data_IF_617273874393
#
_entry.id   IF_617273874393
#
_cell.length_a   1.000
_cell.length_b   1.000
_cell.length_c   1.000
_cell.angle_alpha   90.00
_cell.angle_beta   90.00
_cell.angle_gamma   90.00
#
_symmetry.space_group_name_H-M   'P 1'
#
loop_
_entity.id
_entity.type
_entity.pdbx_description
1 polymer ?
#
# COMPACT_ATOMS: atom_id res chain seq x y z
N UNK A 1 60.07 -9.20 -10.17
CA UNK A 1 58.56 -8.32 -10.27
C UNK A 1 57.94 -8.07 -9.00
N UNK A 2 57.49 -6.88 -8.46
CA UNK A 2 56.97 -6.62 -7.31
C UNK A 2 55.31 -6.63 -7.49
N UNK A 3 54.41 -6.91 -6.21
CA UNK A 3 53.11 -6.84 -5.71
C UNK A 3 53.47 -7.81 -3.89
N UNK A 4 53.50 -6.63 -3.02
CA UNK A 4 52.38 -5.77 -2.57
C UNK A 4 50.82 -6.15 -2.30
N UNK A 5 50.51 -6.27 -1.42
CA UNK A 5 50.33 -5.68 -0.08
C UNK A 5 49.48 -6.29 0.47
N UNK A 6 49.59 -6.49 1.94
CA UNK A 6 48.74 -7.31 2.72
C UNK A 6 47.42 -5.85 3.20
N UNK A 7 46.01 -6.20 3.51
CA UNK A 7 45.01 -5.55 3.92
C UNK A 7 44.39 -6.13 4.49
N UNK A 8 44.18 -5.56 5.76
CA UNK A 8 42.93 -6.12 6.82
C UNK A 8 41.82 -5.46 6.88
N UNK A 9 40.53 -6.30 7.10
CA UNK A 9 39.45 -5.90 8.20
C UNK A 9 38.58 -4.81 7.65
N UNK A 10 37.32 -5.03 7.40
CA UNK A 10 35.88 -4.48 7.83
C UNK A 10 34.73 -5.00 7.71
N UNK A 11 34.32 -6.19 8.75
CA UNK A 11 33.18 -6.71 8.51
C UNK A 11 32.45 -6.23 9.74
N UNK A 12 31.72 -5.04 8.62
CA UNK A 12 30.39 -4.47 9.39
C UNK A 12 29.41 -4.86 9.77
N UNK A 13 28.76 -5.22 10.83
CA UNK A 13 27.61 -5.52 11.12
C UNK A 13 26.85 -4.47 10.87
N UNK A 14 25.60 -4.64 9.83
CA UNK A 14 24.63 -3.94 9.71
C UNK A 14 23.18 -4.74 10.40
N UNK A 15 22.94 -4.28 11.49
CA UNK A 15 22.11 -5.19 12.08
C UNK A 15 20.50 -4.70 11.30
N UNK A 16 19.49 -5.40 10.59
CA UNK A 16 18.34 -5.21 10.20
C UNK A 16 17.51 -4.15 11.31
N UNK A 17 17.34 -3.57 11.32
CA UNK A 17 16.80 -2.84 12.26
C UNK A 17 14.70 -3.25 11.57
N UNK A 18 14.27 -4.37 11.95
CA UNK A 18 13.02 -4.95 11.61
C UNK A 18 11.52 -3.75 12.11
N UNK A 19 12.02 -2.75 11.04
CA UNK A 19 10.80 -1.99 11.06
C UNK A 19 9.17 -2.27 11.30
N UNK A 20 8.59 -2.36 12.64
CA UNK A 20 7.11 -2.90 12.82
C UNK A 20 6.71 -1.53 12.41
N UNK A 21 6.15 -1.59 11.04
CA UNK A 21 5.46 -0.34 10.65
C UNK A 21 3.77 -0.47 11.74
N UNK A 22 3.41 0.53 12.34
CA UNK A 22 1.94 0.59 12.92
C UNK A 22 1.31 -0.76 11.73
N UNK A 23 0.59 -1.22 11.67
CA UNK A 23 -0.61 -1.44 11.04
C UNK A 23 -1.79 -0.58 11.23
N UNK A 24 -1.71 0.72 10.30
CA UNK A 24 -3.01 1.40 10.43
C UNK A 24 -3.94 0.40 10.44
N UNK A 25 -4.63 0.00 11.67
CA UNK A 25 -6.04 -0.69 11.64
C UNK A 25 -7.06 0.96 11.14
N UNK A 26 -7.36 0.42 9.61
CA UNK A 26 -8.22 0.87 9.02
C UNK A 26 -9.81 1.24 9.73
N UNK A 27 -9.70 2.54 10.38
CA UNK A 27 -10.98 2.89 10.82
C UNK A 27 -11.97 2.34 10.88
N UNK A 28 -12.68 1.89 11.54
CA UNK A 28 -14.12 0.84 10.52
C UNK A 28 -15.25 2.04 10.28
N UNK A 29 -14.84 3.17 10.36
CA UNK A 29 -15.58 4.24 9.85
C UNK A 29 -15.31 4.67 7.97
N UNK A 30 -13.96 4.59 8.12
CA UNK A 30 -13.38 5.01 6.97
C UNK A 30 -13.42 4.13 5.86
N UNK A 31 -13.96 2.50 5.84
CA UNK A 31 -14.57 1.70 4.82
C UNK A 31 -15.83 2.53 3.94
N UNK A 32 -17.04 2.94 5.16
CA UNK A 32 -18.03 3.39 3.79
C UNK A 32 -17.75 4.89 3.21
N UNK A 33 -17.10 5.44 3.60
CA UNK A 33 -16.57 6.87 2.86
C UNK A 33 -15.76 6.08 1.33
N UNK A 34 -14.74 5.63 1.46
CA UNK A 34 -14.16 4.98 0.40
C UNK A 34 -15.16 4.26 -0.49
N UNK A 35 -16.23 3.47 0.06
CA UNK A 35 -17.00 2.55 -0.82
C UNK A 35 -18.09 3.51 -1.40
N UNK A 36 -18.77 4.96 -0.87
CA UNK A 36 -19.54 5.88 -1.22
C UNK A 36 -18.79 6.47 -2.40
N UNK A 37 -17.23 6.97 -2.09
CA UNK A 37 -16.56 7.71 -3.18
C UNK A 37 -16.79 7.03 -4.30
N UNK A 38 -16.09 5.93 -4.33
CA UNK A 38 -15.92 4.94 -5.55
C UNK A 38 -16.88 4.75 -6.38
N UNK A 39 -18.10 4.45 -5.69
CA UNK A 39 -19.41 4.30 -6.44
C UNK A 39 -19.89 5.81 -6.92
N UNK A 40 -19.84 6.54 -6.13
CA UNK A 40 -20.18 7.95 -6.65
C UNK A 40 -19.26 8.67 -7.93
N UNK A 41 -18.24 8.43 -7.33
CA UNK A 41 -17.30 8.80 -8.48
C UNK A 41 -16.24 7.97 -9.51
N UNK A 42 -16.42 6.83 -9.40
CA UNK A 42 -15.70 6.14 -9.96
C UNK A 42 -16.97 4.68 -10.61
N UNK A 43 -18.01 5.20 -10.29
CA UNK A 43 -19.27 4.57 -11.28
C UNK A 43 -18.99 2.53 -10.57
N UNK A 44 -17.97 2.57 -9.73
CA UNK A 44 -18.03 1.16 -9.35
C UNK A 44 -18.90 -0.03 -8.49
N UNK A 45 -18.89 -1.26 -9.01
CA UNK A 45 -19.76 -1.74 -8.59
C UNK A 45 -19.62 -1.96 -7.43
N UNK A 46 -20.79 -2.05 -6.68
CA UNK A 46 -20.82 -2.50 -5.05
C UNK A 46 -19.92 -3.31 -4.30
N UNK A 47 -19.93 -4.42 -5.18
CA UNK A 47 -19.03 -5.98 -4.60
C UNK A 47 -17.86 -5.06 -4.70
N UNK A 48 -17.01 -4.83 -5.99
CA UNK A 48 -16.05 -4.34 -6.08
C UNK A 48 -15.15 -3.48 -5.19
N UNK A 49 -16.41 -2.46 -4.69
CA UNK A 49 -16.06 -1.27 -3.78
C UNK A 49 -15.37 -2.04 -2.70
N UNK A 50 -16.30 -2.52 -2.17
CA UNK A 50 -16.85 -3.31 -0.90
C UNK A 50 -15.36 -4.15 -0.89
N UNK A 51 -15.14 -5.35 -1.52
CA UNK A 51 -13.72 -5.88 -1.36
C UNK A 51 -12.60 -5.00 -1.46
N UNK A 52 -12.39 -3.95 -2.56
CA UNK A 52 -11.56 -3.46 -2.59
C UNK A 52 -11.51 -2.22 -1.11
N UNK A 53 -11.93 -1.58 -0.62
CA UNK A 53 -12.08 -0.91 0.66
C UNK A 53 -12.10 -1.85 2.19
N UNK A 54 -12.39 -3.48 2.07
CA UNK A 54 -12.16 -4.04 2.68
C UNK A 54 -10.21 -4.33 3.00
N UNK A 55 -9.62 -3.94 2.12
CA UNK A 55 -8.20 -4.63 2.17
C UNK A 55 -7.30 -3.59 3.26
N UNK A 56 -6.78 -4.62 3.73
CA UNK A 56 -5.39 -3.77 4.99
C UNK A 56 -4.37 -3.16 4.46
N UNK A 57 -4.25 -2.57 3.09
CA UNK A 57 -3.28 -2.25 2.76
C UNK A 57 -3.71 -1.07 1.82
N UNK A 58 -3.36 0.17 1.08
CA UNK A 58 -3.46 1.22 0.35
C UNK A 58 -3.08 0.58 -0.81
N UNK A 59 -1.86 -0.28 -0.97
CA UNK A 59 -1.51 -0.73 -2.28
C UNK A 59 -2.93 -2.16 -2.75
N UNK A 60 -3.01 -2.53 -2.01
CA UNK A 60 -3.99 -3.70 -2.22
C UNK A 60 -5.58 -3.24 -2.83
N UNK A 61 -5.73 -2.03 -1.77
CA UNK A 61 -7.10 -1.60 -2.38
C UNK A 61 -7.53 -0.93 -3.44
N UNK A 62 -6.00 -0.31 -4.10
CA UNK A 62 -5.85 0.15 -5.64
C UNK A 62 -5.70 -0.71 -6.31
N UNK A 63 -4.94 -2.18 -5.90
CA UNK A 63 -4.71 -2.96 -6.75
C UNK A 63 -6.03 -3.78 -7.51
N UNK A 64 -7.23 -3.91 -6.42
CA UNK A 64 -8.51 -4.67 -6.53
C UNK A 64 -9.04 -3.53 -7.76
N UNK A 65 -9.04 -2.41 -7.24
CA UNK A 65 -9.74 -1.60 -8.17
C UNK A 65 -9.06 -1.23 -9.92
N UNK A 66 -7.64 -1.70 -9.91
CA UNK A 66 -6.86 -1.55 -10.71
C UNK A 66 -7.55 -2.67 -11.77
N UNK A 67 -7.39 -4.20 -11.16
CA UNK A 67 -7.69 -4.91 -11.84
C UNK A 67 -8.80 -5.22 -12.70
N UNK A 68 -10.21 -4.14 -12.22
CA UNK A 68 -11.37 -4.42 -12.91
C UNK A 68 -11.58 -2.92 -13.60
N UNK A 69 -11.03 -2.47 -13.44
CA UNK A 69 -11.18 -0.93 -14.26
C UNK A 69 -10.34 -0.14 -14.66
N UNK A 70 -9.05 -0.69 -14.64
CA UNK A 70 -7.67 -0.05 -14.80
C UNK A 70 -7.46 1.02 -14.05
N UNK A 71 -6.42 1.98 -14.85
CA UNK A 71 -5.41 2.37 -14.10
C UNK A 71 -6.21 4.29 -13.95
N UNK A 72 -6.79 4.05 -12.84
CA UNK A 72 -8.15 5.07 -12.73
C UNK A 72 -7.90 6.19 -11.39
N UNK A 73 -7.83 7.76 -11.73
CA UNK A 73 -7.33 8.32 -10.32
C UNK A 73 -8.25 8.04 -9.52
N UNK A 74 -9.62 8.23 -9.58
CA UNK A 74 -10.41 8.01 -8.18
C UNK A 74 -10.56 6.50 -7.80
N UNK A 75 -9.58 5.69 -8.13
CA UNK A 75 -9.54 4.78 -7.42
C UNK A 75 -8.36 4.97 -6.63
N UNK A 76 -7.20 5.40 -6.61
CA UNK A 76 -6.27 5.91 -5.29
C UNK A 76 -7.05 6.68 -4.39
N UNK A 77 -7.73 7.90 -4.74
CA UNK A 77 -8.22 8.51 -4.37
C UNK A 77 -9.22 7.73 -2.84
N UNK A 78 -10.36 6.87 -3.36
CA UNK A 78 -11.07 6.31 -2.85
C UNK A 78 -10.58 5.49 -1.85
N UNK A 79 -9.31 5.05 -1.92
CA UNK A 79 -8.39 4.27 -1.07
C UNK A 79 -7.82 5.27 -0.03
N UNK A 80 -7.41 6.55 -0.37
CA UNK A 80 -6.83 7.51 1.00
C UNK A 80 -7.92 7.55 1.38
N UNK A 81 -8.99 7.63 1.27
CA UNK A 81 -10.45 8.24 2.29
C UNK A 81 -10.24 6.94 3.33
N UNK A 82 -10.36 6.01 2.92
CA UNK A 82 -9.79 4.96 4.12
C UNK A 82 -8.92 4.71 5.34
N UNK A 83 -7.91 5.45 4.96
CA UNK A 83 -6.34 5.96 5.78
C UNK A 83 -6.42 7.41 6.38
N UNK A 84 -7.24 8.16 5.86
CA UNK A 84 -7.80 9.05 6.66
C UNK A 84 -8.21 9.35 8.19
#
# INVERSE_FOLDING_TARGET
MVGKVVLPALVMMAGTMVSIAPSASADTRSVPDCVSYAIDEGEADVDIALQACVQSSLLDCYRTFRDDYGRQEWALEACKLRDS
#
